data_IF_243373004475
#
_entry.id   IF_243373004475
#
_cell.length_a   1.000
_cell.length_b   1.000
_cell.length_c   1.000
_cell.angle_alpha   90.00
_cell.angle_beta   90.00
_cell.angle_gamma   90.00
#
_symmetry.space_group_name_H-M   'P 1'
#
loop_
_entity.id
_entity.type
_entity.pdbx_description
1 polymer ?
#
# COMPACT_ATOMS: atom_id res chain seq x y z
N UNK A 1 49.49 14.80 -2.27
CA UNK A 1 48.30 14.62 -2.19
C UNK A 1 47.91 14.27 -3.49
N UNK A 2 46.83 13.28 -3.71
CA UNK A 2 46.20 12.88 -4.87
C UNK A 2 44.93 13.77 -5.20
N UNK A 3 44.88 14.01 -6.56
CA UNK A 3 43.77 14.95 -7.12
C UNK A 3 42.59 13.76 -7.93
N UNK A 4 41.70 13.92 -7.60
CA UNK A 4 40.53 12.95 -7.86
C UNK A 4 39.76 13.64 -9.06
N UNK A 5 39.78 12.71 -10.34
CA UNK A 5 39.27 13.70 -11.35
C UNK A 5 38.79 12.42 -12.52
N UNK A 6 37.03 13.41 -12.08
CA UNK A 6 36.45 12.50 -12.89
C UNK A 6 36.73 13.33 -14.82
N UNK A 7 36.79 11.75 -15.59
CA UNK A 7 36.21 12.10 -16.87
C UNK A 7 34.91 12.52 -17.50
N UNK A 8 35.14 14.09 -18.28
CA UNK A 8 34.42 14.37 -18.47
C UNK A 8 33.01 13.12 -19.92
N UNK A 9 34.43 12.62 -20.53
CA UNK A 9 33.75 11.53 -21.84
C UNK A 9 33.23 10.20 -21.40
N UNK A 10 33.81 9.93 -20.26
CA UNK A 10 34.01 8.58 -19.74
C UNK A 10 33.61 8.08 -18.39
N UNK A 11 33.49 9.07 -17.90
CA UNK A 11 33.05 8.70 -16.66
C UNK A 11 34.25 8.32 -15.68
N UNK A 12 35.38 8.27 -16.15
CA UNK A 12 36.19 7.14 -15.45
C UNK A 12 36.96 7.97 -14.18
N UNK A 13 36.87 7.62 -12.81
CA UNK A 13 37.51 8.46 -11.77
C UNK A 13 38.91 8.30 -11.85
N UNK A 14 40.06 9.57 -12.03
CA UNK A 14 41.38 9.00 -11.92
C UNK A 14 41.62 9.64 -10.93
N UNK A 15 42.91 8.83 -10.13
CA UNK A 15 43.65 9.13 -9.32
C UNK A 15 44.75 9.49 -9.52
N UNK A 16 45.10 10.79 -9.90
CA UNK A 16 46.24 11.57 -10.54
C UNK A 16 46.95 12.20 -9.07
N UNK A 17 48.13 11.89 -9.10
CA UNK A 17 49.33 13.06 -8.19
C UNK A 17 49.38 14.78 -7.98
N UNK A 18 49.09 15.36 -7.27
CA UNK A 18 49.50 16.27 -7.28
C UNK A 18 50.71 17.14 -8.25
N UNK A 19 51.60 16.43 -8.16
CA UNK A 19 52.57 16.86 -8.89
C UNK A 19 52.44 17.18 -10.68
N UNK A 20 51.66 16.54 -10.54
CA UNK A 20 50.84 16.68 -11.85
C UNK A 20 50.03 17.81 -12.21
N UNK A 21 49.55 18.30 -11.48
CA UNK A 21 48.46 19.62 -11.84
C UNK A 21 48.91 20.85 -12.76
N UNK A 22 47.98 21.37 -13.16
CA UNK A 22 48.25 22.09 -14.07
C UNK A 22 49.31 21.45 -16.01
N UNK A 23 49.44 20.02 -15.62
CA UNK A 23 49.86 19.42 -17.11
C UNK A 23 48.92 18.55 -17.61
N UNK A 24 49.23 18.69 -19.07
CA UNK A 24 48.21 18.29 -20.43
C UNK A 24 48.26 16.87 -19.94
N UNK A 25 47.43 15.63 -19.86
CA UNK A 25 47.23 14.40 -19.38
C UNK A 25 46.33 13.87 -20.52
N UNK A 26 45.92 12.96 -20.62
CA UNK A 26 45.06 11.88 -21.58
C UNK A 26 44.42 11.05 -20.34
N UNK A 27 43.37 10.58 -20.15
CA UNK A 27 42.29 9.49 -19.74
C UNK A 27 43.00 8.07 -20.40
N UNK A 28 43.10 7.33 -19.61
CA UNK A 28 43.55 5.60 -19.75
C UNK A 28 42.50 4.98 -20.80
N UNK A 29 40.90 5.75 -20.03
CA UNK A 29 39.72 5.33 -20.39
C UNK A 29 39.35 5.77 -22.14
N UNK A 30 39.38 6.61 -22.27
CA UNK A 30 38.71 7.62 -23.64
C UNK A 30 39.75 7.85 -24.55
N UNK A 31 40.99 8.34 -24.32
CA UNK A 31 42.20 8.75 -24.75
C UNK A 31 42.19 10.35 -24.70
N UNK A 32 40.92 10.70 -24.35
CA UNK A 32 40.96 12.21 -24.27
C UNK A 32 41.71 13.61 -23.61
N UNK A 33 42.15 14.03 -24.38
CA UNK A 33 43.21 15.06 -23.24
C UNK A 33 42.41 15.98 -22.81
N UNK A 34 43.20 16.44 -21.17
CA UNK A 34 42.56 17.33 -20.62
C UNK A 34 43.15 18.06 -19.75
N UNK A 35 43.54 19.01 -18.97
CA UNK A 35 44.10 19.65 -18.22
C UNK A 35 43.64 19.17 -16.58
N UNK A 36 44.61 18.70 -16.59
CA UNK A 36 44.75 18.47 -14.61
C UNK A 36 44.58 19.59 -13.43
N UNK A 37 43.46 20.07 -13.19
CA UNK A 37 43.32 21.22 -11.88
C UNK A 37 43.96 21.34 -11.25
N UNK A 38 44.37 22.48 -10.60
CA UNK A 38 45.13 23.07 -9.27
C UNK A 38 44.40 22.30 -8.10
N UNK A 39 44.88 22.02 -7.24
CA UNK A 39 44.08 21.71 -5.99
C UNK A 39 43.41 23.25 -5.09
N UNK A 40 42.47 23.66 -4.88
CA UNK A 40 41.97 24.03 -4.42
C UNK A 40 42.52 24.21 -2.65
N UNK A 41 43.47 25.32 -2.04
CA UNK A 41 43.89 24.83 -0.77
C UNK A 41 42.65 24.96 0.61
N UNK A 42 41.78 24.16 0.55
CA UNK A 42 40.71 24.11 1.66
C UNK A 42 39.93 22.69 1.52
N UNK A 43 40.75 22.05 1.80
CA UNK A 43 39.40 20.94 2.53
C UNK A 43 40.41 19.48 3.67
N UNK A 44 40.69 20.07 4.46
CA UNK A 44 41.11 19.03 5.40
C UNK A 44 40.23 17.41 5.17
N UNK A 45 40.97 16.77 5.06
CA UNK A 45 40.12 15.19 4.64
C UNK A 45 39.25 15.15 5.92
N UNK A 46 38.23 13.78 5.44
CA UNK A 46 37.63 13.44 6.78
C UNK A 46 38.85 11.73 6.96
N UNK A 47 38.35 11.32 8.34
CA UNK A 47 39.22 10.21 8.94
C UNK A 47 39.25 9.65 8.32
N UNK A 48 40.06 8.45 8.17
CA UNK A 48 40.61 7.05 7.48
C UNK A 48 39.30 6.35 8.44
N UNK A 49 38.86 5.65 7.49
CA UNK A 49 38.27 4.17 7.53
C UNK A 49 38.87 3.11 7.62
N UNK A 50 39.41 2.64 8.65
CA UNK A 50 40.12 1.56 8.94
C UNK A 50 39.28 0.25 8.12
N UNK A 51 40.13 -0.74 7.72
CA UNK A 51 39.93 -1.70 7.65
C UNK A 51 40.91 -2.84 8.60
N UNK A 52 40.24 -3.96 8.82
CA UNK A 52 41.00 -4.87 10.07
C UNK A 52 39.93 -5.69 10.98
N UNK A 53 39.57 -6.45 10.57
CA UNK A 53 39.73 -7.90 11.29
C UNK A 53 38.58 -8.68 12.00
N UNK A 54 38.11 -9.39 11.30
CA UNK A 54 37.09 -10.10 12.84
C UNK A 54 35.78 -10.71 12.93
N UNK A 55 36.03 -11.94 11.90
CA UNK A 55 35.31 -13.14 11.89
C UNK A 55 33.60 -13.24 11.93
N UNK A 56 32.79 -14.02 11.51
CA UNK A 56 31.79 -14.56 11.79
C UNK A 56 30.88 -13.19 11.35
N UNK A 57 30.35 -13.94 9.51
CA UNK A 57 29.34 -14.54 9.16
C UNK A 57 29.05 -14.83 7.73
N UNK A 58 29.99 -16.27 7.18
CA UNK A 58 29.62 -16.45 6.22
C UNK A 58 28.55 -17.03 5.72
N UNK A 59 27.02 -16.45 5.29
CA UNK A 59 26.00 -16.87 4.64
C UNK A 59 25.09 -16.77 3.55
N UNK A 60 25.47 -15.89 3.34
CA UNK A 60 24.66 -15.67 2.14
C UNK A 60 24.56 -15.28 0.60
N UNK A 61 25.59 -15.77 -0.21
CA UNK A 61 25.73 -16.19 -1.52
C UNK A 61 25.94 -17.62 -1.24
N UNK A 62 25.43 -18.48 -0.91
CA UNK A 62 25.30 -20.25 -1.61
C UNK A 62 23.92 -20.12 -2.30
N UNK A 63 22.89 -19.08 -1.90
CA UNK A 63 21.40 -20.17 -1.80
C UNK A 63 21.21 -18.95 -3.25
N UNK A 64 22.08 -18.36 -4.53
CA UNK A 64 21.31 -17.80 -5.46
C UNK A 64 21.98 -18.88 -6.33
N UNK A 65 22.88 -19.80 -6.62
CA UNK A 65 23.55 -20.46 -7.89
C UNK A 65 23.70 -22.41 -7.15
N UNK A 66 21.61 -22.46 -7.20
CA UNK A 66 21.76 -24.05 -7.14
C UNK A 66 19.78 -24.19 -8.02
N UNK A 67 19.68 -24.87 -9.16
CA UNK A 67 18.77 -25.33 -10.15
C UNK A 67 17.94 -24.52 -10.68
N UNK A 68 17.74 -24.56 -11.67
CA UNK A 68 16.70 -23.95 -12.49
C UNK A 68 15.22 -25.20 -12.71
N UNK A 69 14.44 -24.82 -12.81
CA UNK A 69 13.08 -25.78 -13.65
C UNK A 69 12.46 -24.66 -13.45
N UNK A 70 10.95 -24.26 -14.42
CA UNK A 70 10.82 -23.57 -15.30
C UNK A 70 8.97 -24.36 -15.25
N UNK A 71 8.26 -23.94 -14.68
CA UNK A 71 7.07 -24.42 -14.69
C UNK A 71 6.00 -24.10 -15.91
N UNK A 72 5.95 -24.81 -16.63
CA UNK A 72 5.00 -24.46 -18.19
C UNK A 72 3.23 -23.96 -17.86
N UNK A 73 3.01 -22.95 -18.15
CA UNK A 73 1.77 -22.44 -18.35
C UNK A 73 0.68 -23.57 -18.84
N UNK A 74 -0.32 -23.89 -18.04
CA UNK A 74 -1.33 -24.46 -19.07
C UNK A 74 -2.51 -23.94 -19.99
N UNK A 75 -2.37 -24.41 -21.14
CA UNK A 75 -3.39 -24.11 -22.18
C UNK A 75 -4.90 -23.97 -21.82
N UNK A 76 -5.81 -23.77 -22.47
CA UNK A 76 -7.39 -23.71 -21.77
C UNK A 76 -7.68 -24.78 -22.51
N UNK A 77 -9.08 -25.43 -22.38
CA UNK A 77 -9.62 -26.47 -22.70
C UNK A 77 -11.25 -26.55 -21.80
N UNK A 78 -12.24 -25.69 -22.72
CA UNK A 78 -13.29 -25.96 -22.67
C UNK A 78 -13.99 -27.44 -23.72
N UNK A 79 -14.53 -28.09 -23.29
CA UNK A 79 -15.81 -29.05 -23.78
C UNK A 79 -16.74 -29.32 -23.00
N UNK A 80 -17.59 -29.01 -22.63
CA UNK A 80 -18.45 -29.64 -22.66
C UNK A 80 -19.34 -30.99 -22.55
N UNK A 81 -20.03 -32.12 -21.57
CA UNK A 81 -21.09 -32.63 -21.67
C UNK A 81 -22.16 -33.26 -20.82
N UNK A 82 -22.90 -32.92 -20.88
CA UNK A 82 -23.92 -33.89 -19.87
C UNK A 82 -24.33 -35.62 -20.37
N UNK A 83 -24.81 -35.85 -19.21
CA UNK A 83 -25.95 -37.10 -19.01
C UNK A 83 -25.56 -38.36 -17.92
N UNK A 84 -26.20 -37.92 -16.84
CA UNK A 84 -27.57 -38.54 -16.35
C UNK A 84 -27.75 -40.33 -17.02
N UNK A 85 -27.51 -41.06 -16.08
CA UNK A 85 -28.69 -42.26 -16.33
C UNK A 85 -28.82 -43.15 -15.33
N UNK A 86 -30.09 -42.67 -14.22
CA UNK A 86 -30.40 -43.36 -13.84
C UNK A 86 -31.48 -44.63 -13.58
N UNK A 87 -30.93 -45.37 -13.63
CA UNK A 87 -31.60 -46.29 -14.27
C UNK A 87 -32.45 -47.49 -12.63
N UNK A 88 -33.79 -47.53 -12.74
CA UNK A 88 -34.01 -48.02 -11.33
C UNK A 88 -34.17 -49.60 -11.73
N UNK A 89 -33.89 -50.12 -10.46
CA UNK A 89 -34.77 -51.17 -10.37
C UNK A 89 -35.88 -51.65 -8.89
N UNK A 90 -37.07 -51.64 -9.91
CA UNK A 90 -37.96 -52.02 -9.44
C UNK A 90 -37.95 -53.86 -9.55
N UNK A 91 -37.42 -54.76 -8.66
CA UNK A 91 -37.40 -55.90 -7.89
C UNK A 91 -37.96 -56.31 -7.53
N UNK A 92 -39.90 -55.98 -7.19
CA UNK A 92 -40.32 -57.06 -6.33
C UNK A 92 -40.67 -58.69 -6.77
N UNK A 93 -39.90 -59.60 -6.00
CA UNK A 93 -40.40 -60.58 -6.47
C UNK A 93 -41.11 -61.38 -5.00
N UNK A 94 -42.60 -61.99 -5.15
CA UNK A 94 -42.88 -62.60 -4.02
C UNK A 94 -42.45 -63.62 -3.17
N UNK A 95 -41.80 -63.94 -1.58
CA UNK A 95 -41.89 -65.10 -2.05
C UNK A 95 -42.63 -65.78 -1.21
N UNK A 96 -42.35 -67.05 -1.82
CA UNK A 96 -43.25 -68.16 -1.59
C UNK A 96 -43.93 -68.74 -0.37
N UNK A 97 -44.80 -69.47 -0.18
CA UNK A 97 -45.51 -69.86 0.93
C UNK A 97 -45.08 -70.65 2.44
N UNK A 98 -43.99 -70.97 2.05
CA UNK A 98 -43.27 -72.26 2.70
C UNK A 98 -42.21 -71.74 3.63
N UNK A 99 -42.13 -70.40 4.34
CA UNK A 99 -41.26 -69.96 5.10
C UNK A 99 -42.14 -69.63 6.16
N UNK A 100 -43.53 -69.26 6.46
CA UNK A 100 -44.38 -69.18 7.34
C UNK A 100 -45.15 -70.30 8.07
N UNK A 101 -44.41 -71.41 8.93
CA UNK A 101 -44.35 -72.05 9.57
C UNK A 101 -43.70 -72.38 10.56
N UNK A 102 -42.91 -71.24 11.00
CA UNK A 102 -41.93 -71.63 12.50
C UNK A 102 -43.09 -70.83 13.56
N UNK A 103 -43.44 -69.79 13.86
CA UNK A 103 -44.10 -69.58 14.79
C UNK A 103 -45.35 -69.26 14.79
N UNK A 104 -46.11 -70.61 14.56
CA UNK A 104 -47.37 -71.01 15.55
C UNK A 104 -46.83 -71.24 17.21
N UNK A 105 -47.98 -69.68 18.16
CA UNK A 105 -47.83 -69.95 19.31
C UNK A 105 -49.01 -71.16 19.95
N UNK A 106 -48.39 -71.88 20.50
CA UNK A 106 -49.46 -72.92 21.18
C UNK A 106 -50.82 -72.50 21.65
N UNK A 107 -51.74 -73.64 21.04
CA UNK A 107 -52.96 -73.44 21.62
C UNK A 107 -53.13 -73.12 22.90
N UNK A 108 -53.67 -72.24 22.80
CA UNK A 108 -53.93 -71.59 24.48
C UNK A 108 -55.59 -72.63 25.16
N UNK A 109 -55.42 -73.42 25.87
CA UNK A 109 -56.45 -73.86 26.24
C UNK A 109 -57.86 -72.93 26.86
N UNK A 110 -58.50 -73.35 26.19
CA UNK A 110 -60.14 -72.77 25.95
C UNK A 110 -60.93 -73.24 27.20
N UNK A 111 -60.76 -72.38 28.78
CA UNK A 111 -61.44 -72.92 29.81
C UNK A 111 -63.06 -72.67 29.41
N UNK A 112 -63.99 -73.63 28.76
CA UNK A 112 -65.15 -74.35 29.24
C UNK A 112 -65.75 -73.07 29.70
N UNK A 113 -66.89 -73.06 28.81
CA UNK A 113 -68.24 -72.25 28.86
C UNK A 113 -69.20 -72.73 30.31
N UNK A 114 -69.17 -72.23 31.31
CA UNK A 114 -69.94 -72.18 32.24
C UNK A 114 -69.87 -70.87 33.31
N UNK A 115 -70.88 -70.04 33.29
CA UNK A 115 -71.17 -68.93 34.11
C UNK A 115 -70.58 -67.22 33.09
N UNK A 116 -70.87 -67.32 31.81
CA UNK A 116 -71.20 -65.76 31.33
C UNK A 116 -71.73 -64.97 32.02
N UNK A 117 -72.99 -65.49 33.10
CA UNK A 117 -73.60 -64.07 33.53
C UNK A 117 -73.11 -63.56 34.80
N UNK A 118 -72.13 -63.87 35.52
CA UNK A 118 -70.87 -63.25 36.43
C UNK A 118 -70.01 -62.56 35.58
N UNK A 119 -69.36 -62.62 34.91
CA UNK A 119 -68.52 -61.92 34.10
C UNK A 119 -69.07 -60.84 33.46
N UNK A 120 -70.16 -60.47 32.81
CA UNK A 120 -70.61 -59.36 32.60
C UNK A 120 -70.85 -58.40 33.56
N UNK A 121 -71.13 -58.43 34.46
CA UNK A 121 -71.51 -58.00 35.72
C UNK A 121 -70.27 -57.15 36.28
N UNK A 122 -69.37 -58.53 36.22
CA UNK A 122 -67.49 -57.83 36.82
C UNK A 122 -67.38 -56.94 36.03
N UNK A 123 -67.09 -57.05 34.80
CA UNK A 123 -66.55 -56.11 33.74
C UNK A 123 -67.62 -54.86 33.91
N UNK A 124 -68.88 -54.73 33.83
CA UNK A 124 -69.17 -53.31 34.06
C UNK A 124 -68.60 -52.55 35.51
N UNK A 125 -69.41 -53.07 36.47
CA UNK A 125 -68.78 -52.39 37.71
C UNK A 125 -67.13 -52.45 37.62
N UNK A 126 -66.33 -52.81 36.51
CA UNK A 126 -64.68 -52.43 36.80
C UNK A 126 -64.44 -51.79 35.70
N UNK A 127 -65.55 -51.40 34.56
CA UNK A 127 -65.24 -50.45 33.38
C UNK A 127 -65.82 -49.01 34.52
N UNK A 128 -66.95 -48.72 35.35
CA UNK A 128 -67.48 -47.90 36.25
C UNK A 128 -66.70 -47.57 36.98
N UNK A 129 -65.65 -48.46 37.60
CA UNK A 129 -64.81 -48.19 38.50
C UNK A 129 -63.44 -47.05 38.14
N UNK A 130 -63.56 -47.66 36.30
CA UNK A 130 -61.89 -47.52 35.76
C UNK A 130 -62.63 -46.13 35.10
N UNK A 131 -63.86 -45.93 34.86
CA UNK A 131 -64.44 -44.62 34.56
C UNK A 131 -64.25 -43.53 36.18
N UNK A 132 -64.13 -44.22 37.00
CA UNK A 132 -64.41 -43.08 37.74
C UNK A 132 -63.19 -42.83 37.90
N UNK A 133 -62.01 -43.23 37.99
CA UNK A 133 -60.68 -43.03 38.41
C UNK A 133 -59.80 -42.35 37.43
N UNK A 134 -60.87 -42.70 35.78
CA UNK A 134 -60.44 -41.85 34.95
C UNK A 134 -60.69 -40.31 34.98
N UNK A 135 -62.37 -39.78 35.90
CA UNK A 135 -62.74 -38.78 35.94
C UNK A 135 -61.78 -37.67 36.78
N UNK A 136 -61.21 -38.51 38.20
CA UNK A 136 -60.22 -37.58 39.02
C UNK A 136 -58.98 -37.72 38.80
N UNK A 137 -58.52 -37.68 37.69
CA UNK A 137 -56.93 -37.73 37.04
C UNK A 137 -57.32 -36.20 36.17
N UNK A 138 -56.25 -35.30 36.46
CA UNK A 138 -56.29 -34.02 35.68
C UNK A 138 -55.02 -34.44 34.40
N UNK A 139 -55.35 -33.89 33.52
CA UNK A 139 -54.30 -34.40 32.43
C UNK A 139 -52.77 -33.69 32.80
N UNK A 140 -51.99 -34.38 33.14
CA UNK A 140 -50.60 -34.17 33.29
C UNK A 140 -50.06 -33.95 32.09
N UNK A 141 -49.69 -32.55 31.75
CA UNK A 141 -49.04 -31.94 30.69
C UNK A 141 -47.72 -32.72 30.61
N UNK A 142 -47.49 -33.13 29.76
CA UNK A 142 -46.42 -34.29 28.81
C UNK A 142 -45.63 -33.19 27.88
N UNK A 143 -46.08 -31.64 27.72
CA UNK A 143 -45.35 -31.42 27.23
C UNK A 143 -43.39 -31.38 27.91
N UNK A 144 -42.60 -31.98 26.78
CA UNK A 144 -41.09 -32.30 27.23
C UNK A 144 -40.88 -30.84 26.93
N UNK A 145 -40.80 -30.16 28.54
CA UNK A 145 -40.38 -28.88 28.92
C UNK A 145 -38.77 -29.04 28.65
N UNK A 146 -38.25 -29.00 27.58
CA UNK A 146 -36.90 -28.20 27.16
C UNK A 146 -36.74 -26.97 28.38
N UNK A 147 -35.34 -27.80 29.50
CA UNK A 147 -35.08 -26.83 30.50
C UNK A 147 -34.43 -25.77 30.02
N UNK A 148 -34.55 -24.29 29.78
CA UNK A 148 -34.36 -23.58 28.97
C UNK A 148 -32.74 -22.73 29.74
N UNK A 149 -32.97 -23.79 31.04
CA UNK A 149 -31.81 -23.15 31.73
C UNK A 149 -30.09 -23.86 31.37
N UNK A 150 -30.56 -25.34 31.24
CA UNK A 150 -29.31 -26.06 31.00
C UNK A 150 -28.99 -25.58 29.29
N UNK A 151 -29.92 -25.61 28.50
CA UNK A 151 -29.69 -24.92 27.10
C UNK A 151 -28.88 -23.66 26.87
N UNK A 152 -29.42 -22.99 28.14
CA UNK A 152 -28.63 -21.77 28.43
C UNK A 152 -27.03 -21.93 28.86
N UNK A 153 -27.02 -22.76 29.83
CA UNK A 153 -25.59 -23.56 30.35
C UNK A 153 -24.43 -23.61 29.45
N UNK A 154 -25.41 -24.84 28.30
CA UNK A 154 -24.39 -25.44 27.51
C UNK A 154 -24.03 -24.37 26.05
N UNK A 155 -25.04 -23.28 25.93
CA UNK A 155 -24.66 -22.30 25.09
C UNK A 155 -24.09 -21.12 25.27
N UNK A 156 -23.89 -20.38 27.08
CA UNK A 156 -22.81 -19.86 27.05
C UNK A 156 -21.84 -20.63 27.42
N UNK A 157 -21.35 -21.75 27.65
CA UNK A 157 -20.11 -22.21 27.74
C UNK A 157 -19.15 -22.84 26.38
N UNK A 158 -20.22 -22.90 25.25
CA UNK A 158 -19.44 -23.03 24.13
C UNK A 158 -19.50 -21.74 23.22
N UNK A 159 -20.47 -21.24 23.64
CA UNK A 159 -20.54 -19.30 23.15
C UNK A 159 -18.88 -18.42 22.96
N UNK A 160 -19.19 -18.66 24.73
CA UNK A 160 -17.48 -17.56 25.01
C UNK A 160 -16.65 -18.05 24.58
N UNK A 161 -16.08 -19.25 23.90
CA UNK A 161 -14.64 -19.49 23.69
C UNK A 161 -14.53 -18.78 22.21
N UNK A 162 -16.36 -18.71 20.79
CA UNK A 162 -16.23 -18.16 19.61
C UNK A 162 -16.18 -16.91 20.17
N UNK A 163 -16.78 -16.38 21.15
CA UNK A 163 -16.95 -14.92 21.01
C UNK A 163 -15.56 -14.31 21.54
N UNK A 164 -14.91 -15.04 22.66
CA UNK A 164 -13.56 -14.61 22.91
C UNK A 164 -12.21 -14.56 21.34
N UNK A 165 -12.01 -15.51 20.67
CA UNK A 165 -12.06 -16.13 20.04
C UNK A 165 -11.78 -15.33 18.34
N UNK A 166 -13.40 -14.76 18.16
CA UNK A 166 -13.33 -13.55 16.94
C UNK A 166 -12.63 -12.68 17.73
N UNK A 167 -13.13 -12.09 19.32
CA UNK A 167 -12.92 -10.87 19.15
C UNK A 167 -11.28 -10.50 19.36
N UNK A 168 -10.15 -11.80 19.74
CA UNK A 168 -9.36 -11.97 19.72
C UNK A 168 -8.54 -12.15 18.16
N UNK A 169 -8.97 -12.22 16.94
CA UNK A 169 -8.41 -12.56 15.84
C UNK A 169 -9.36 -10.77 15.33
N UNK A 170 -10.18 -10.28 16.07
CA UNK A 170 -10.39 -8.82 15.61
C UNK A 170 -9.61 -7.86 16.05
N UNK A 171 -8.81 -8.17 17.23
CA UNK A 171 -8.36 -7.37 17.92
C UNK A 171 -6.84 -7.81 17.46
N UNK A 172 -6.22 -8.83 16.88
CA UNK A 172 -4.81 -9.34 16.38
C UNK A 172 -4.95 -8.20 14.45
N UNK A 173 -6.18 -8.63 13.96
CA UNK A 173 -6.26 -7.62 12.24
C UNK A 173 -6.01 -6.07 12.81
N UNK A 174 -6.81 -5.84 13.64
CA UNK A 174 -6.97 -4.07 13.97
C UNK A 174 -5.34 -3.83 14.31
N UNK A 175 -4.77 -4.65 15.09
CA UNK A 175 -3.48 -4.29 15.48
C UNK A 175 -2.48 -4.69 14.19
N UNK A 176 -2.44 -5.35 13.79
CA UNK A 176 -1.66 -6.00 12.06
C UNK A 176 -1.84 -4.18 11.28
N UNK A 177 -3.64 -4.44 11.18
CA UNK A 177 -3.90 -2.70 9.98
C UNK A 177 -3.12 -1.59 11.38
N UNK A 178 -3.30 -1.45 12.03
CA UNK A 178 -2.75 -0.39 12.67
C UNK A 178 -1.10 0.02 12.59
N UNK A 179 -0.63 -1.29 12.59
CA UNK A 179 1.10 -1.45 12.38
C UNK A 179 1.45 -0.88 10.71
N UNK A 180 0.57 -1.55 9.62
CA UNK A 180 0.55 -1.02 8.44
C UNK A 180 0.05 -0.01 8.34
N UNK A 181 -0.52 1.03 8.92
CA UNK A 181 -0.75 2.41 8.89
C UNK A 181 0.59 3.70 9.12
N UNK A 182 1.20 3.25 8.75
CA UNK A 182 2.66 4.14 9.18
C UNK A 182 2.70 5.21 8.07
N UNK A 183 1.86 6.31 9.07
CA UNK A 183 1.69 7.65 7.59
C UNK A 183 2.80 8.14 7.05
N UNK A 184 3.21 8.84 5.99
CA UNK A 184 4.36 9.22 5.19
C UNK A 184 4.66 10.19 6.07
N UNK A 185 5.80 10.31 7.23
CA UNK A 185 6.17 11.90 7.76
C UNK A 185 5.70 12.72 6.43
N UNK A 186 4.74 13.58 6.27
CA UNK A 186 5.59 14.89 5.56
C UNK A 186 5.98 16.16 6.01
N UNK A 187 6.85 16.80 5.01
CA UNK A 187 6.79 18.10 5.99
C UNK A 187 6.24 19.25 6.16
N UNK A 188 6.35 20.27 6.58
CA UNK A 188 5.58 21.10 6.74
C UNK A 188 5.43 21.89 5.81
N UNK A 189 3.84 21.77 5.21
CA UNK A 189 3.43 22.40 4.42
C UNK A 189 3.06 23.59 4.44
N UNK A 190 3.22 24.47 3.63
CA UNK A 190 2.17 26.00 3.93
C UNK A 190 1.59 26.64 2.40
N UNK A 191 0.25 27.08 2.58
CA UNK A 191 -0.43 27.40 1.54
C UNK A 191 0.43 28.82 0.32
N UNK A 192 0.26 28.25 -0.90
CA UNK A 192 1.17 28.99 -1.90
C UNK A 192 0.32 28.71 -2.90
N UNK A 193 -0.24 30.52 -2.90
CA UNK A 193 -1.35 31.12 -4.25
C UNK A 193 -0.43 32.02 -5.10
N UNK A 194 -0.50 32.25 -6.53
CA UNK A 194 -0.27 33.60 -7.10
C UNK A 194 -1.12 33.66 -8.50
N UNK A 195 -0.31 34.52 -8.65
CA UNK A 195 -0.68 34.94 -10.49
C UNK A 195 0.43 35.00 -11.22
N UNK A 196 0.76 34.40 -12.37
CA UNK A 196 1.73 34.74 -13.59
C UNK A 196 1.47 35.68 -14.72
N UNK A 197 1.98 36.17 -15.01
CA UNK A 197 2.28 37.12 -15.81
C UNK A 197 3.47 37.27 -17.21
N UNK A 198 3.10 37.75 -18.21
CA UNK A 198 4.28 37.74 -19.11
C UNK A 198 3.84 39.01 -20.02
N UNK A 199 4.57 39.97 -19.85
CA UNK A 199 4.67 41.36 -20.76
C UNK A 199 3.32 42.08 -20.00
N UNK A 200 3.00 41.77 -19.04
CA UNK A 200 1.96 42.30 -18.37
C UNK A 200 0.36 41.76 -18.84
N UNK A 201 0.74 40.60 -19.65
CA UNK A 201 -0.93 39.63 -19.60
C UNK A 201 -0.92 38.76 -19.05
N UNK A 202 -1.59 38.00 -18.60
CA UNK A 202 -2.41 37.13 -17.82
C UNK A 202 -1.46 35.75 -18.54
N UNK A 203 -0.76 35.21 -17.79
CA UNK A 203 -0.28 33.91 -18.95
C UNK A 203 -0.68 32.46 -18.53
N UNK A 204 -1.81 31.98 -19.36
CA UNK A 204 -2.40 30.86 -18.80
C UNK A 204 -1.69 29.19 -19.18
N UNK A 205 -1.96 28.07 -18.31
CA UNK A 205 -0.92 27.32 -18.61
C UNK A 205 -0.12 26.66 -18.94
N UNK A 206 1.02 27.80 -18.03
CA UNK A 206 2.18 27.16 -17.32
C UNK A 206 1.89 26.66 -16.55
N UNK A 207 3.13 26.07 -15.72
CA UNK A 207 3.60 25.01 -15.19
C UNK A 207 4.82 25.52 -14.52
N UNK A 208 4.11 25.98 -12.89
CA UNK A 208 5.19 26.67 -12.20
C UNK A 208 5.72 25.12 -10.79
N UNK A 209 6.77 25.29 -10.52
CA UNK A 209 7.80 24.35 -9.99
C UNK A 209 8.27 25.47 -9.04
N UNK A 210 8.58 24.93 -7.60
CA UNK A 210 9.00 25.36 -6.71
C UNK A 210 9.85 23.67 -5.50
N UNK A 211 11.34 24.56 -6.63
CA UNK A 211 12.07 22.96 -5.63
C UNK A 211 13.07 23.81 -4.34
N UNK A 212 12.63 23.69 -2.99
CA UNK A 212 13.72 23.83 -1.90
C UNK A 212 15.08 24.11 -2.53
N UNK A 213 15.62 24.83 -2.16
CA UNK A 213 17.47 24.84 -2.06
C UNK A 213 17.84 23.74 -1.20
N UNK A 214 18.86 23.52 -2.02
CA UNK A 214 19.52 21.68 -1.00
C UNK A 214 20.72 22.89 -0.08
N UNK A 215 20.39 22.25 1.34
CA UNK A 215 21.19 22.92 2.21
C UNK A 215 22.44 21.68 2.64
N UNK A 216 23.33 22.20 2.25
CA UNK A 216 24.94 21.02 2.45
C UNK A 216 24.95 21.08 3.83
N UNK A 217 24.48 21.85 4.65
CA UNK A 217 24.25 20.82 6.43
C UNK A 217 23.19 20.42 6.53
N UNK A 218 22.21 20.18 5.60
CA UNK A 218 20.67 19.39 5.93
C UNK A 218 20.26 18.81 4.79
N UNK A 219 21.05 17.37 5.24
CA UNK A 219 21.22 16.34 3.73
C UNK A 219 19.23 15.95 3.98
N UNK A 220 18.24 16.10 5.26
CA UNK A 220 17.00 15.69 4.81
C UNK A 220 16.21 16.93 3.98
N UNK A 221 16.55 18.05 4.14
CA UNK A 221 16.30 19.06 2.64
C UNK A 221 16.15 18.82 1.54
N UNK A 222 17.32 17.65 1.36
CA UNK A 222 18.01 17.66 0.17
C UNK A 222 16.91 16.26 -0.74
N UNK A 223 16.42 15.63 0.22
CA UNK A 223 15.48 14.67 0.04
C UNK A 223 13.66 15.08 -0.34
N UNK A 224 13.74 16.30 0.39
CA UNK A 224 12.61 17.14 0.20
C UNK A 224 11.51 16.98 -1.14
N UNK A 225 11.06 16.80 -1.87
CA UNK A 225 10.16 16.78 -3.34
C UNK A 225 10.00 18.43 -3.34
N UNK A 226 10.18 18.95 -4.85
CA UNK A 226 9.61 20.09 -5.34
C UNK A 226 8.15 20.31 -5.36
N UNK A 227 7.42 21.17 -5.66
CA UNK A 227 6.03 21.27 -5.43
C UNK A 227 5.81 22.26 -6.81
N UNK A 228 4.55 21.70 -7.22
CA UNK A 228 4.15 22.37 -8.48
C UNK A 228 2.62 23.08 -8.71
N UNK A 229 2.12 23.71 -9.83
CA UNK A 229 1.11 24.32 -9.70
C UNK A 229 0.88 24.56 -11.34
N UNK A 230 0.14 25.03 -12.12
CA UNK A 230 -0.28 25.03 -13.38
C UNK A 230 -1.29 26.55 -13.07
N UNK A 231 -1.28 27.08 -13.95
CA UNK A 231 -2.11 28.38 -14.38
C UNK A 231 -3.01 28.58 -14.94
N UNK A 232 -4.53 29.05 -14.78
CA UNK A 232 -5.26 28.75 -15.41
C UNK A 232 -5.61 29.79 -15.87
N UNK A 233 -6.90 30.52 -16.92
CA UNK A 233 -6.77 31.24 -17.63
C UNK A 233 -6.54 32.75 -17.39
N UNK A 234 -7.00 32.83 -16.25
CA UNK A 234 -6.46 34.41 -15.66
C UNK A 234 -5.11 34.52 -14.86
N UNK A 235 -4.16 33.37 -15.59
CA UNK A 235 -2.68 33.44 -14.83
C UNK A 235 -2.50 33.31 -13.61
N UNK A 236 -3.89 32.31 -12.47
CA UNK A 236 -3.71 32.55 -11.69
C UNK A 236 -3.29 30.79 -10.64
N UNK A 237 -2.10 30.76 -10.26
CA UNK A 237 -1.87 29.30 -9.56
C UNK A 237 -2.22 28.72 -8.58
N UNK A 238 -2.28 27.59 -8.01
CA UNK A 238 -1.58 27.08 -6.47
C UNK A 238 -1.19 26.02 -6.66
N UNK A 239 -0.32 26.08 -5.52
CA UNK A 239 1.12 24.77 -5.42
C UNK A 239 0.00 24.09 -5.01
N UNK A 240 0.78 22.43 -5.14
CA UNK A 240 0.70 21.10 -4.87
C UNK A 240 1.83 20.26 -4.44
N UNK A 241 2.19 20.13 -3.48
CA UNK A 241 3.19 18.75 -2.88
C UNK A 241 2.85 17.37 -3.74
N UNK A 242 3.76 16.53 -3.55
CA UNK A 242 3.95 15.50 -4.05
C UNK A 242 2.64 14.75 -3.15
N UNK A 243 2.27 13.82 -3.64
CA UNK A 243 0.90 13.11 -3.33
C UNK A 243 -0.25 13.68 -3.13
N UNK A 244 -0.10 15.22 -3.76
CA UNK A 244 -1.81 15.49 -4.10
C UNK A 244 -1.74 16.80 -2.98
N UNK A 245 -1.23 16.97 -2.01
CA UNK A 245 -1.32 17.58 -0.99
C UNK A 245 -0.87 18.76 -1.31
N UNK A 246 -2.13 19.75 -0.97
CA UNK A 246 -1.88 21.23 -1.43
C UNK A 246 -0.86 22.22 -0.05
N UNK A 247 -0.45 23.25 -0.37
CA UNK A 247 0.85 24.15 -0.90
C UNK A 247 2.47 23.69 -1.15
N UNK A 248 3.48 24.45 -0.56
CA UNK A 248 4.86 23.67 -0.55
C UNK A 248 5.40 23.52 1.18
N UNK A 249 6.47 23.06 0.62
CA UNK A 249 7.10 23.06 2.18
C UNK A 249 7.43 24.37 2.33
N UNK A 250 7.83 24.45 3.51
CA UNK A 250 8.66 26.21 4.74
C UNK A 250 9.62 25.77 4.08
N UNK A 251 10.63 27.43 3.32
CA UNK A 251 11.94 27.28 3.70
C UNK A 251 12.35 28.09 1.91
N UNK A 252 13.13 28.44 1.55
CA UNK A 252 13.68 28.75 0.11
C UNK A 252 13.63 27.73 -1.14
N UNK A 253 12.90 28.79 -1.81
CA UNK A 253 12.29 27.65 -2.79
C UNK A 253 12.97 28.68 -4.03
N UNK A 254 13.66 28.18 -5.12
CA UNK A 254 13.69 27.81 -6.69
C UNK A 254 12.55 27.78 -7.31
N UNK A 255 12.23 28.59 -8.07
CA UNK A 255 11.04 28.86 -8.95
C UNK A 255 11.48 28.55 -10.16
N UNK A 256 10.92 27.77 -10.95
CA UNK A 256 10.84 26.88 -12.73
C UNK A 256 9.31 27.22 -12.84
N UNK A 257 9.30 27.89 -14.04
CA UNK A 257 8.27 28.63 -14.87
C UNK A 257 8.59 27.74 -16.39
N UNK A 258 7.58 27.08 -17.12
CA UNK A 258 7.53 26.27 -17.71
C UNK A 258 6.53 26.49 -19.05
N UNK A 259 6.56 26.84 -20.08
CA UNK A 259 5.10 27.11 -20.84
C UNK A 259 5.84 26.40 -22.39
N UNK A 260 4.73 25.34 -22.17
CA UNK A 260 4.81 24.71 -23.40
C UNK A 260 3.79 24.74 -24.62
N UNK A 261 4.05 25.17 -25.82
CA UNK A 261 2.97 24.98 -27.13
C UNK A 261 2.27 23.98 -27.42
N UNK A 262 1.69 23.76 -28.47
CA UNK A 262 1.07 23.27 -28.88
C UNK A 262 1.91 21.79 -29.52
N UNK A 263 2.48 21.94 -29.97
CA UNK A 263 3.87 21.33 -30.21
C UNK A 263 4.86 20.57 -29.61
N UNK A 264 4.37 21.31 -28.19
CA UNK A 264 5.32 20.34 -26.63
C UNK A 264 6.69 21.05 -26.71
N UNK A 265 6.99 22.74 -27.38
CA UNK A 265 8.39 23.31 -27.19
C UNK A 265 8.01 24.45 -26.34
N UNK A 266 9.36 24.32 -25.27
CA UNK A 266 8.95 25.05 -24.47
C UNK A 266 9.64 26.59 -25.23
N UNK A 267 8.43 28.11 -24.91
CA UNK A 267 8.34 29.39 -25.48
C UNK A 267 8.67 29.68 -24.32
N UNK A 268 9.49 29.84 -23.15
CA UNK A 268 9.68 31.21 -22.17
C UNK A 268 11.33 30.89 -22.20
N UNK A 269 11.57 32.32 -22.10
CA UNK A 269 13.62 31.79 -22.02
C UNK A 269 14.19 31.28 -20.85
N UNK A 270 15.26 30.50 -21.01
CA UNK A 270 16.37 29.76 -20.67
C UNK A 270 16.26 30.50 -18.67
N UNK A 271 15.93 31.86 -19.02
CA UNK A 271 16.25 32.17 -17.28
C UNK A 271 14.90 32.30 -16.38
N UNK A 272 13.97 31.56 -17.10
CA UNK A 272 12.11 31.28 -16.46
C UNK A 272 12.41 29.54 -15.70
N UNK A 273 13.26 28.46 -16.63
CA UNK A 273 13.57 27.71 -16.45
C UNK A 273 14.77 26.42 -16.07
N UNK A 274 15.62 26.33 -17.22
CA UNK A 274 17.02 25.85 -16.97
C UNK A 274 17.78 26.47 -16.47
N UNK A 275 17.75 27.72 -16.88
CA UNK A 275 18.57 28.46 -15.97
C UNK A 275 18.37 29.71 -14.89
N UNK A 276 16.88 29.09 -14.27
CA UNK A 276 16.16 30.17 -13.22
C UNK A 276 17.23 30.79 -12.17
N UNK A 277 17.10 31.68 -11.51
CA UNK A 277 17.60 32.17 -11.02
C UNK A 277 16.56 32.89 -10.19
N UNK A 278 15.51 32.79 -9.98
CA UNK A 278 13.96 33.54 -9.01
C UNK A 278 14.36 32.47 -7.82
N UNK A 279 14.18 33.37 -6.92
CA UNK A 279 14.44 32.55 -5.39
C UNK A 279 13.12 33.04 -4.51
N UNK A 280 12.48 32.31 -4.00
CA UNK A 280 11.35 32.86 -2.92
C UNK A 280 11.15 31.76 -1.59
N UNK A 281 10.89 32.51 -0.85
CA UNK A 281 11.01 32.24 0.48
C UNK A 281 9.43 31.74 0.81
N UNK A 282 8.76 30.76 1.50
CA UNK A 282 7.84 30.21 1.50
C UNK A 282 7.71 30.25 3.39
N UNK A 283 6.99 30.91 3.68
CA UNK A 283 6.47 31.03 5.10
C UNK A 283 5.40 29.80 5.13
N UNK A 284 5.31 29.71 6.89
CA UNK A 284 4.03 29.11 7.35
C UNK A 284 2.94 29.80 7.57
N UNK A 285 2.05 29.20 7.07
CA UNK A 285 0.47 30.03 6.90
C UNK A 285 0.00 29.88 5.44
N UNK A 286 -0.37 31.05 4.89
CA UNK A 286 -0.72 31.72 3.37
C UNK A 286 0.16 32.51 2.82
N UNK A 287 0.91 32.09 1.41
CA UNK A 287 2.05 32.86 0.57
C UNK A 287 0.97 33.22 -0.40
N UNK A 288 1.25 34.58 -0.78
CA UNK A 288 0.84 35.22 -2.19
C UNK A 288 2.31 35.47 -2.64
N UNK A 289 2.25 35.30 -3.99
CA UNK A 289 3.34 34.99 -4.94
C UNK A 289 3.41 35.44 -6.07
N UNK A 290 3.81 36.78 -6.75
CA UNK A 290 2.88 36.73 -8.00
C UNK A 290 4.45 36.95 -8.78
N UNK A 291 4.54 36.29 -10.01
CA UNK A 291 5.65 36.40 -10.87
C UNK A 291 5.20 37.22 -12.09
N UNK A 292 5.91 38.14 -12.40
CA UNK A 292 5.77 38.93 -13.56
C UNK A 292 6.94 38.50 -14.67
N UNK A 293 7.09 37.83 -16.03
CA UNK A 293 7.54 37.45 -16.76
C UNK A 293 7.63 38.44 -18.00
N UNK A 294 8.97 38.77 -18.63
CA UNK A 294 9.07 39.47 -20.02
C UNK A 294 9.44 38.26 -20.75
N UNK A 295 9.06 38.90 -21.78
CA UNK A 295 9.94 38.05 -23.43
C UNK A 295 10.93 38.21 -23.75
N UNK A 296 11.73 39.20 -22.92
CA UNK A 296 12.93 39.87 -23.45
C UNK A 296 14.15 38.29 -23.79
N UNK A 297 14.56 37.91 -24.91
CA UNK A 297 15.31 36.88 -25.19
C UNK A 297 16.43 37.38 -24.68
N UNK A 298 16.96 36.26 -23.95
CA UNK A 298 18.36 35.98 -23.37
C UNK A 298 19.56 36.99 -24.19
N UNK A 299 19.74 38.15 -23.93
CA UNK A 299 20.73 38.61 -24.80
C UNK A 299 21.84 38.34 -24.97
N UNK A 300 22.59 38.38 -25.50
CA UNK A 300 23.75 37.64 -25.48
C UNK A 300 24.62 38.21 -23.74
N UNK A 301 25.37 37.02 -23.64
CA UNK A 301 26.55 36.92 -22.33
C UNK A 301 27.15 38.11 -22.08
N UNK A 302 26.34 39.05 -21.38
CA UNK A 302 27.39 40.49 -21.19
C UNK A 302 28.22 39.84 -20.76
N UNK A 303 29.55 40.22 -21.47
CA UNK A 303 30.87 40.04 -21.15
C UNK A 303 31.08 41.07 -20.04
N UNK A 304 30.82 40.13 -18.64
CA UNK A 304 31.37 41.02 -17.77
C UNK A 304 33.06 41.50 -17.65
N UNK A 305 33.55 42.74 -18.44
CA UNK A 305 34.67 43.02 -18.46
C UNK A 305 35.20 42.92 -17.49
N UNK A 306 36.54 42.12 -17.24
CA UNK A 306 37.17 41.87 -15.79
C UNK A 306 38.27 43.21 -15.76
N UNK A 307 37.55 44.09 -16.01
CA UNK A 307 38.75 45.68 -16.00
C UNK A 307 37.79 46.61 -15.30
N UNK A 308 37.02 46.66 -14.72
CA UNK A 308 36.33 47.60 -14.15
C UNK A 308 36.21 47.81 -12.66
N UNK A 309 37.72 48.41 -12.32
CA UNK A 309 38.23 48.66 -11.15
C UNK A 309 37.44 49.88 -10.21
N UNK A 310 36.73 49.56 -9.31
CA UNK A 310 36.26 50.53 -8.85
C UNK A 310 37.14 51.57 -7.83
N UNK A 311 37.88 52.30 -8.47
CA UNK A 311 38.48 53.10 -7.77
C UNK A 311 38.05 54.50 -8.60
N UNK A 312 37.13 55.14 -8.32
CA UNK A 312 36.97 56.42 -8.24
C UNK A 312 35.66 57.01 -8.39
N UNK A 313 34.85 57.31 -7.35
CA UNK A 313 33.52 58.19 -6.59
C UNK A 313 35.01 59.26 -5.29
N UNK A 314 34.63 60.51 -6.14
CA UNK A 314 35.04 61.47 -5.43
C UNK A 314 33.94 62.44 -6.17
N UNK A 315 33.27 63.29 -5.06
CA UNK A 315 31.97 64.04 -5.37
C UNK A 315 32.47 65.09 -6.04
#
# INVERSE_FOLDING_TARGET
MTIRFQCTECDAVLKIRDDKAGQAGRCPGCKTAFVIPEPDPVASDPPPVGEGGGDEEDDALAFLMESGDVPDAPEPTAVLDDQDETTPAIGAKPASPEERELHRPPPREQPESEDTSNAAGALLARSESARAAVVNEEPEDTTPRIDMEEVRQVAMRRLLPIGGGVLGVALVCFFLFSSMSSGTKLPSLASVTGTITLDGKPLPGATVRFEPVADINDISKNSIGGSAGRTDDEGRYSLAYAGGHEGAVVGTHTVRINKTDKEGLETLGKKYHLASRITHEVKEGSNTINLTLTSESDGPPMAIDPLANPKNVVP
#
